data_IF_656304570585
#
_entry.id   IF_656304570585
#
_cell.length_a   1.000
_cell.length_b   1.000
_cell.length_c   1.000
_cell.angle_alpha   90.00
_cell.angle_beta   90.00
_cell.angle_gamma   90.00
#
_symmetry.space_group_name_H-M   'P 1'
#
loop_
_entity.id
_entity.type
_entity.pdbx_description
1 polymer ?
#
# COMPACT_ATOMS: atom_id res chain seq x y z
N UNK A 1 -12.64 -9.80 -3.36
CA UNK A 1 -12.67 -10.73 -2.35
C UNK A 1 -13.63 -12.44 -2.15
N UNK A 2 -14.78 -11.61 -2.54
CA UNK A 2 -15.60 -12.94 -2.52
C UNK A 2 -15.41 -13.46 -4.33
N UNK A 3 -14.58 -13.34 -5.73
CA UNK A 3 -14.48 -14.15 -6.44
C UNK A 3 -12.91 -14.37 -6.04
N UNK A 4 -12.14 -13.30 -6.10
CA UNK A 4 -10.87 -13.72 -6.78
C UNK A 4 -9.77 -13.76 -4.74
N UNK A 5 -10.62 -14.24 -4.10
CA UNK A 5 -9.94 -14.62 -2.92
C UNK A 5 -9.81 -13.36 -2.03
N UNK A 6 -8.59 -13.69 -0.98
CA UNK A 6 -7.84 -12.39 0.02
C UNK A 6 -8.32 -12.14 0.61
N UNK A 7 -9.94 -13.09 1.22
CA UNK A 7 -10.84 -12.38 2.62
C UNK A 7 -9.71 -12.07 3.75
N UNK A 8 -8.75 -13.11 4.11
CA UNK A 8 -7.98 -12.51 5.57
C UNK A 8 -6.76 -12.17 4.94
N UNK A 9 -7.16 -11.41 3.70
CA UNK A 9 -5.61 -10.39 3.63
C UNK A 9 -6.52 -8.80 3.48
N UNK A 10 -7.37 -8.77 2.85
CA UNK A 10 -8.23 -7.45 2.76
C UNK A 10 -9.18 -6.97 3.37
N UNK A 11 -9.41 -5.64 3.86
CA UNK A 11 -10.72 -5.00 4.71
C UNK A 11 -10.62 -4.07 3.89
N UNK A 12 -11.80 -3.64 3.87
CA UNK A 12 -12.59 -1.87 3.45
C UNK A 12 -13.37 -1.69 4.58
N UNK A 13 -12.93 -0.84 4.51
CA UNK A 13 -13.83 -0.07 6.03
C UNK A 13 -13.63 1.64 5.40
N UNK A 14 -15.37 2.12 5.94
CA UNK A 14 -15.21 3.44 5.83
C UNK A 14 -14.86 4.12 7.13
N UNK A 15 -14.23 4.99 7.52
CA UNK A 15 -13.42 5.93 8.45
C UNK A 15 -13.95 7.39 8.69
N UNK A 16 -15.37 7.44 10.01
CA UNK A 16 -15.24 8.80 10.20
C UNK A 16 -13.95 10.20 10.29
N UNK A 17 -13.50 9.55 11.34
CA UNK A 17 -11.85 10.32 11.77
C UNK A 17 -10.87 9.49 11.38
N UNK A 18 -10.03 9.69 9.87
CA UNK A 18 -8.84 9.36 9.67
C UNK A 18 -7.71 9.52 10.44
N UNK A 19 -7.49 11.10 11.29
CA UNK A 19 -6.72 11.27 11.98
C UNK A 19 -6.69 10.88 13.33
N UNK A 20 -7.50 10.51 13.50
CA UNK A 20 -7.94 9.59 15.12
C UNK A 20 -6.86 8.35 14.80
N UNK A 21 -6.55 7.55 13.65
CA UNK A 21 -6.43 6.28 12.91
C UNK A 21 -4.85 6.64 13.01
N UNK A 22 -4.17 7.59 12.59
CA UNK A 22 -2.90 8.05 12.28
C UNK A 22 -2.41 8.11 13.95
N UNK A 23 -3.08 9.18 14.59
CA UNK A 23 -2.76 8.80 16.14
C UNK A 23 -2.49 7.18 16.60
N UNK A 24 -3.76 7.10 16.72
CA UNK A 24 -3.55 5.56 17.10
C UNK A 24 -2.37 4.78 16.86
N UNK A 25 -1.84 4.27 15.24
CA UNK A 25 -1.45 3.72 14.26
C UNK A 25 -0.09 4.22 15.13
N UNK A 26 0.55 5.37 15.17
CA UNK A 26 1.79 5.84 16.24
C UNK A 26 2.01 5.91 17.33
N UNK A 27 0.61 5.99 18.48
CA UNK A 27 0.71 5.12 19.77
C UNK A 27 0.78 3.67 19.71
N UNK A 28 0.88 3.00 18.85
CA UNK A 28 0.67 1.35 18.81
C UNK A 28 2.42 0.88 19.12
N UNK A 29 2.92 1.96 18.09
CA UNK A 29 4.34 1.84 17.49
C UNK A 29 4.48 1.88 16.46
N UNK A 30 3.71 1.90 15.69
CA UNK A 30 3.45 1.30 13.95
C UNK A 30 3.89 2.87 13.39
N UNK A 31 4.55 2.73 11.78
CA UNK A 31 4.90 4.20 11.18
C UNK A 31 4.15 4.55 10.28
N UNK A 32 4.11 5.93 9.77
CA UNK A 32 3.12 6.50 9.27
C UNK A 32 3.99 7.09 8.38
N UNK A 33 3.86 6.50 7.04
CA UNK A 33 4.34 7.26 5.69
C UNK A 33 2.70 7.68 4.78
N UNK A 34 3.28 9.21 4.46
CA UNK A 34 2.01 9.84 3.49
C UNK A 34 3.15 9.98 2.25
N UNK A 35 2.24 9.34 1.07
CA UNK A 35 2.60 9.36 -0.31
C UNK A 35 2.40 10.57 -1.23
N UNK A 36 3.33 11.84 -1.00
CA UNK A 36 3.21 13.03 -1.80
C UNK A 36 4.38 13.22 -2.77
N UNK A 37 4.13 14.01 -3.61
CA UNK A 37 4.74 14.67 -4.34
C UNK A 37 5.74 15.55 -4.43
N UNK A 38 5.17 16.15 -3.10
CA UNK A 38 6.06 16.97 -1.91
C UNK A 38 7.02 16.58 -1.30
N UNK A 39 7.87 14.90 -1.30
CA UNK A 39 8.32 14.16 -0.15
C UNK A 39 9.09 14.16 -1.02
N UNK A 40 10.19 13.24 -0.01
CA UNK A 40 11.54 13.13 -0.30
C UNK A 40 11.26 11.52 -1.61
N UNK A 41 12.19 11.53 -2.32
CA UNK A 41 12.58 10.01 -3.44
C UNK A 41 12.21 8.86 -2.59
N UNK A 42 11.46 8.16 -3.08
CA UNK A 42 11.33 6.85 -2.84
C UNK A 42 12.91 5.90 -2.66
N UNK A 43 13.50 6.07 -4.00
CA UNK A 43 14.60 5.58 -3.88
C UNK A 43 16.02 5.86 -3.13
N UNK A 44 15.86 7.18 -2.60
CA UNK A 44 16.44 7.90 -1.24
C UNK A 44 16.38 7.07 0.05
N UNK A 45 15.24 6.68 0.37
CA UNK A 45 14.35 6.54 1.53
C UNK A 45 13.93 5.37 1.99
N UNK A 46 13.86 4.24 0.98
CA UNK A 46 13.59 2.96 0.99
C UNK A 46 14.49 2.15 2.06
N UNK A 47 15.34 2.53 1.90
CA UNK A 47 16.34 1.78 2.94
C UNK A 47 16.27 1.91 4.56
N UNK A 48 16.05 3.51 4.70
CA UNK A 48 15.37 4.04 5.90
C UNK A 48 14.14 3.09 6.37
N UNK A 49 13.05 3.25 5.72
CA UNK A 49 12.13 2.61 6.04
C UNK A 49 11.86 1.61 6.49
N UNK A 50 12.91 0.60 5.56
CA UNK A 50 12.87 -1.10 5.78
C UNK A 50 13.95 -1.10 7.55
N UNK A 51 14.74 0.05 7.43
CA UNK A 51 15.28 0.17 8.82
C UNK A 51 14.47 0.51 9.73
N UNK A 52 13.82 1.05 9.97
CA UNK A 52 12.80 1.98 10.79
C UNK A 52 11.75 1.21 11.27
N UNK A 53 11.28 0.08 10.05
CA UNK A 53 9.91 -0.47 9.97
C UNK A 53 10.50 -2.26 10.44
N UNK A 54 12.04 -2.25 11.05
CA UNK A 54 12.16 -3.24 11.35
C UNK A 54 12.07 -4.44 10.39
N UNK A 55 12.70 -4.07 9.13
CA UNK A 55 12.61 -5.22 8.21
C UNK A 55 10.75 -5.42 7.94
N UNK A 56 9.80 -4.29 7.97
CA UNK A 56 8.56 -4.95 8.29
C UNK A 56 6.92 -5.71 9.34
N UNK A 57 8.33 -5.71 10.32
CA UNK A 57 7.58 -6.49 11.04
C UNK A 57 7.00 -5.68 12.09
N UNK A 58 7.51 -4.23 12.21
CA UNK A 58 6.42 -3.02 12.75
C UNK A 58 5.13 -2.38 11.85
N UNK A 59 4.00 -2.28 11.51
CA UNK A 59 3.21 -2.33 11.07
C UNK A 59 2.87 -0.80 10.27
N UNK A 60 3.08 -0.97 8.86
CA UNK A 60 2.94 0.25 8.27
C UNK A 60 1.03 0.69 8.13
N UNK A 61 1.09 2.13 7.73
CA UNK A 61 0.39 3.13 7.76
C UNK A 61 0.62 3.67 6.59
N UNK A 62 0.15 3.73 5.43
CA UNK A 62 0.10 4.50 4.40
C UNK A 62 -0.72 5.73 4.09
N UNK A 63 -0.72 6.81 4.29
CA UNK A 63 -1.86 7.51 3.63
C UNK A 63 -1.33 8.27 2.06
N UNK A 64 -2.05 7.79 1.51
CA UNK A 64 -2.40 8.60 0.19
C UNK A 64 -3.62 9.48 0.08
N UNK A 65 -3.91 10.67 -0.93
CA UNK A 65 -4.69 11.46 -0.87
C UNK A 65 -5.20 11.62 -2.21
N UNK A 66 -5.98 12.60 -2.44
CA UNK A 66 -6.57 12.39 -4.05
C UNK A 66 -6.56 14.03 -4.01
N UNK A 67 -7.45 15.13 -4.67
CA UNK A 67 -7.18 16.41 -4.85
C UNK A 67 -6.31 17.24 -4.38
N UNK A 68 -6.57 17.54 -2.73
CA UNK A 68 -6.02 18.17 -2.19
C UNK A 68 -5.68 17.53 -0.08
N UNK A 69 -4.85 17.36 -0.13
CA UNK A 69 -4.25 17.02 1.41
C UNK A 69 -4.37 17.76 2.44
N UNK A 70 -5.05 17.43 3.76
CA UNK A 70 -4.57 18.69 4.71
C UNK A 70 -3.42 18.46 5.33
N UNK A 71 -2.47 19.84 5.72
CA UNK A 71 -1.45 20.04 5.74
C UNK A 71 -0.90 19.25 7.17
N UNK A 72 -1.90 18.75 7.88
CA UNK A 72 -1.94 18.05 8.84
C UNK A 72 -0.84 16.80 8.78
N UNK A 73 -1.42 16.04 7.98
CA UNK A 73 -0.76 14.93 7.48
C UNK A 73 0.80 14.78 7.26
N UNK A 74 0.96 16.35 6.63
CA UNK A 74 2.21 16.19 6.79
C UNK A 74 3.48 16.26 7.80
N UNK A 75 3.09 16.74 8.72
CA UNK A 75 3.44 17.06 10.48
C UNK A 75 2.98 15.67 10.86
N UNK A 76 1.95 15.09 11.02
CA UNK A 76 1.88 13.89 11.61
C UNK A 76 1.84 12.61 11.14
N UNK A 77 2.97 12.54 9.92
CA UNK A 77 3.27 11.10 9.23
C UNK A 77 5.32 11.08 9.67
N UNK A 78 5.21 9.84 9.61
CA UNK A 78 7.12 9.66 10.55
C UNK A 78 7.59 9.71 9.07
N UNK A 79 7.10 10.03 7.57
CA UNK A 79 7.54 9.91 6.79
C UNK A 79 6.77 10.31 5.37
N UNK A 80 7.23 11.38 4.91
CA UNK A 80 6.60 12.16 3.55
C UNK A 80 7.46 12.07 2.32
N UNK A 81 6.82 10.90 1.62
CA UNK A 81 7.60 10.60 0.04
C UNK A 81 7.16 10.72 -1.00
N UNK A 82 7.93 11.00 -2.18
CA UNK A 82 7.64 11.33 -3.19
C UNK A 82 7.82 10.31 -3.72
N UNK A 83 6.43 9.47 -4.54
CA UNK A 83 7.14 8.47 -6.17
C UNK A 83 7.47 9.01 -7.17
N UNK A 84 8.68 9.82 -7.35
CA UNK A 84 8.63 11.24 -8.06
C UNK A 84 8.08 11.99 -7.60
N UNK A 85 8.14 13.51 -7.97
CA UNK A 85 7.98 14.77 -7.92
C UNK A 85 7.06 15.25 -8.29
N UNK A 86 6.59 14.54 -9.71
CA UNK A 86 5.68 15.32 -10.43
C UNK A 86 4.14 14.68 -10.36
N UNK A 87 3.21 15.39 -10.70
CA UNK A 87 1.59 15.61 -10.28
C UNK A 87 1.48 14.24 -11.61
N UNK A 88 0.75 12.98 -10.23
CA UNK A 88 -0.13 11.84 -11.08
C UNK A 88 -0.98 11.47 -10.22
N UNK A 89 -1.21 9.85 -10.35
CA UNK A 89 -2.12 9.36 -9.36
C UNK A 89 -1.57 8.86 -8.10
N UNK A 90 -2.50 8.71 -6.88
CA UNK A 90 -2.08 8.02 -5.91
C UNK A 90 -2.46 6.48 -5.62
N UNK A 91 -3.23 6.28 -7.02
CA UNK A 91 -3.03 4.87 -7.52
C UNK A 91 -1.80 4.21 -8.02
N UNK A 92 -0.59 4.93 -8.74
CA UNK A 92 0.29 4.67 -9.43
C UNK A 92 1.58 4.80 -7.93
N UNK A 93 1.34 6.22 -7.37
CA UNK A 93 2.34 6.55 -5.89
C UNK A 93 2.25 5.00 -5.23
N UNK A 94 0.82 4.63 -5.19
CA UNK A 94 0.56 3.28 -4.17
C UNK A 94 1.02 2.17 -5.00
N UNK A 95 0.81 1.73 -5.97
CA UNK A 95 1.17 0.34 -6.50
C UNK A 95 3.03 0.35 -6.40
N UNK A 96 3.71 1.69 -7.05
CA UNK A 96 4.84 1.25 -7.36
C UNK A 96 6.12 1.53 -6.07
N UNK A 97 5.18 2.39 -4.26
CA UNK A 97 5.28 1.95 -3.70
C UNK A 97 5.65 0.97 -3.06
N UNK A 98 4.38 -0.24 -2.86
CA UNK A 98 4.29 -1.31 -2.53
C UNK A 98 5.26 -1.97 -3.22
N UNK A 99 5.18 -1.85 -4.55
CA UNK A 99 6.85 -2.78 -5.55
C UNK A 99 7.83 -2.28 -4.61
N UNK A 100 8.31 -1.63 -4.31
CA UNK A 100 9.25 -0.88 -4.11
C UNK A 100 9.70 -1.86 -2.46
N UNK A 101 8.90 -2.06 -1.78
CA UNK A 101 8.71 -2.70 -0.78
C UNK A 101 8.80 -4.26 -0.72
N UNK A 102 7.79 -5.04 -1.67
CA UNK A 102 8.14 -6.15 -1.70
C UNK A 102 8.81 -6.65 -3.12
N UNK A 103 9.39 -6.24 -3.72
CA UNK A 103 10.52 -6.35 -4.49
C UNK A 103 9.87 -6.91 -5.19
N UNK A 104 8.50 -6.99 -5.92
CA UNK A 104 7.60 -7.63 -7.21
C UNK A 104 7.02 -9.07 -6.84
N UNK A 105 7.57 -9.35 -5.39
CA UNK A 105 6.98 -10.86 -4.73
C UNK A 105 5.20 -10.71 -4.53
N UNK A 106 4.66 -9.07 -4.49
CA UNK A 106 3.38 -9.26 -4.53
C UNK A 106 2.58 -9.70 -5.94
N UNK A 107 2.97 -9.19 -7.31
CA UNK A 107 3.01 -9.40 -8.49
C UNK A 107 2.55 -11.54 -8.48
N UNK A 108 2.89 -11.85 -7.50
CA UNK A 108 2.70 -13.28 -7.14
C UNK A 108 2.03 -13.67 -6.50
N UNK A 109 1.37 -13.00 -5.75
CA UNK A 109 0.59 -13.83 -4.65
C UNK A 109 -0.82 -14.42 -5.22
N UNK A 110 -1.29 -15.27 -4.57
CA UNK A 110 -2.22 -16.40 -5.01
C UNK A 110 -3.31 -16.61 -3.74
N UNK A 111 -4.62 -16.26 -3.49
CA UNK A 111 -5.36 -16.75 -2.53
C UNK A 111 -5.68 -18.23 -2.26
N UNK A 112 -6.24 -18.89 -1.47
CA UNK A 112 -6.19 -20.10 -1.51
C UNK A 112 -7.79 -20.07 -1.25
N UNK A 113 -8.66 -19.08 -0.83
CA UNK A 113 -9.95 -18.77 -0.72
C UNK A 113 -10.51 -18.32 -2.17
N UNK A 114 -9.66 -18.19 -3.08
CA UNK A 114 -10.25 -17.28 -4.52
C UNK A 114 -11.24 -19.12 -5.12
N UNK A 115 -12.35 -18.36 -5.76
CA UNK A 115 -13.23 -19.01 -6.78
C UNK A 115 -12.90 -18.99 -8.28
N UNK A 116 -11.87 -18.06 -8.49
CA UNK A 116 -11.24 -18.04 -9.59
C UNK A 116 -10.14 -17.43 -9.95
N UNK A 117 -9.00 -17.86 -10.82
CA UNK A 117 -7.42 -17.67 -11.17
C UNK A 117 -7.32 -17.18 -12.20
N UNK A 118 -6.77 -16.51 -12.53
CA UNK A 118 -6.13 -16.11 -14.28
C UNK A 118 -4.84 -17.00 -14.44
N UNK A 119 -4.98 -17.79 -15.91
CA UNK A 119 -3.67 -18.60 -16.07
C UNK A 119 -3.28 -17.33 -16.93
N UNK A 120 -1.77 -16.88 -16.97
CA UNK A 120 -1.18 -16.25 -18.09
C UNK A 120 -1.02 -16.34 -19.38
N UNK A 121 -1.54 -15.98 -20.18
CA UNK A 121 -1.30 -16.24 -21.54
C UNK A 121 -0.32 -15.35 -22.80
N UNK A 122 -0.12 -15.96 -23.28
CA UNK A 122 0.92 -14.77 -24.39
C UNK A 122 0.23 -14.03 -25.03
N UNK A 123 -1.67 -14.57 -25.53
CA UNK A 123 -2.30 -14.16 -26.57
C UNK A 123 -3.76 -15.10 -25.82
N UNK A 124 -4.94 -14.29 -25.79
CA UNK A 124 -6.01 -14.41 -25.46
C UNK A 124 -6.23 -13.94 -23.78
N UNK A 125 -7.53 -14.88 -23.39
CA UNK A 125 -7.76 -14.82 -21.80
C UNK A 125 -8.24 -16.27 -21.66
N UNK A 126 -7.60 -16.63 -20.33
CA UNK A 126 -8.01 -17.94 -19.34
C UNK A 126 -8.07 -17.56 -18.21
N UNK A 127 -9.24 -18.42 -17.73
CA UNK A 127 -10.32 -17.73 -16.34
C UNK A 127 -10.36 -19.54 -15.93
N UNK A 128 -9.96 -19.93 -14.78
CA UNK A 128 -10.55 -21.28 -14.46
C UNK A 128 -10.91 -21.41 -13.10
N UNK A 129 -12.01 -22.09 -12.64
CA UNK A 129 -13.23 -21.82 -11.76
C UNK A 129 -12.25 -22.99 -10.87
N UNK A 130 -12.25 -23.04 -9.25
CA UNK A 130 -11.24 -23.86 -8.52
C UNK A 130 -12.54 -24.78 -8.49
N UNK A 131 -12.33 -26.20 -8.40
CA UNK A 131 -13.21 -27.07 -8.00
C UNK A 131 -13.59 -27.74 -6.09
N UNK A 132 -13.40 -26.43 -5.74
CA UNK A 132 -13.86 -26.47 -4.03
C UNK A 132 -15.18 -25.72 -4.35
#
# INVERSE_FOLDING_TARGET
>A
MEVWGGKSYFKVEFVDNPKKIVKSWREKGGLVVHLTMYGKMIDDMIDEITKASKNFTLPLLVVIGSEKVEGWYYYNSDYNIGIGNQPHSEVSALAIFLDRIYKGEELYIHFSDAKFYIIPQLKGKRVVKTDK
#
